data_IF_307957558602
#
_entry.id   IF_307957558602
#
_cell.length_a   1.000
_cell.length_b   1.000
_cell.length_c   1.000
_cell.angle_alpha   90.00
_cell.angle_beta   90.00
_cell.angle_gamma   90.00
#
_symmetry.space_group_name_H-M   'P 1'
#
loop_
_entity.id
_entity.type
_entity.pdbx_description
1 polymer ?
#
# COMPACT_ATOMS: atom_id res chain seq x y z
N UNK A 1 5.58 -1.46 -13.02
CA UNK A 1 5.35 -0.13 -12.53
C UNK A 1 5.06 -0.45 -10.96
N UNK A 2 5.27 0.97 -10.22
CA UNK A 2 5.21 0.97 -8.52
C UNK A 2 3.67 0.91 -8.35
N UNK A 3 3.08 -0.04 -7.62
CA UNK A 3 1.61 0.28 -7.10
C UNK A 3 1.48 1.55 -6.07
N UNK A 4 2.69 2.10 -5.62
CA UNK A 4 2.93 2.96 -4.80
C UNK A 4 3.34 4.11 -5.06
N UNK A 5 2.73 5.50 -4.28
CA UNK A 5 3.77 6.76 -4.34
C UNK A 5 4.27 7.19 -2.45
N UNK A 6 5.45 7.18 -2.70
CA UNK A 6 6.19 7.83 -1.48
C UNK A 6 5.73 9.29 -1.84
N UNK A 7 5.31 9.72 -0.92
CA UNK A 7 5.14 11.37 -0.60
C UNK A 7 6.16 11.87 0.05
N UNK A 8 6.80 12.88 -0.52
CA UNK A 8 7.62 13.82 0.34
C UNK A 8 7.35 14.34 1.90
N UNK A 9 7.45 14.23 2.37
CA UNK A 9 7.11 14.88 3.46
C UNK A 9 8.06 15.49 4.59
N UNK A 10 8.01 16.65 5.50
CA UNK A 10 8.98 17.32 6.55
C UNK A 10 8.91 16.57 7.42
N UNK A 11 8.16 15.29 8.04
CA UNK A 11 8.61 14.61 9.33
C UNK A 11 9.37 13.86 9.21
N UNK A 12 10.07 14.04 10.30
CA UNK A 12 11.71 13.43 10.97
C UNK A 12 11.44 12.12 10.99
N UNK A 13 10.30 11.17 11.70
CA UNK A 13 10.11 9.82 12.07
C UNK A 13 9.33 9.18 11.05
N UNK A 14 8.73 9.70 10.05
CA UNK A 14 7.61 9.44 8.97
C UNK A 14 7.59 9.44 8.05
N UNK A 15 6.73 8.53 6.90
CA UNK A 15 6.60 8.87 5.52
C UNK A 15 5.48 8.46 4.88
N UNK A 16 4.49 9.65 4.96
CA UNK A 16 3.36 8.74 3.61
C UNK A 16 3.53 8.37 2.43
N UNK A 17 2.68 7.56 2.22
CA UNK A 17 2.51 6.49 1.36
C UNK A 17 1.50 6.71 0.92
N UNK A 18 0.99 6.33 -0.78
CA UNK A 18 -0.12 6.22 -1.26
C UNK A 18 -0.10 4.83 -1.75
N UNK A 19 -1.14 4.02 -1.97
CA UNK A 19 -1.06 2.82 -2.67
C UNK A 19 -2.05 2.69 -3.28
N UNK A 20 -2.38 1.52 -4.41
CA UNK A 20 -3.36 1.17 -4.87
C UNK A 20 -3.46 -0.16 -4.31
N UNK A 21 -4.72 -0.46 -3.75
CA UNK A 21 -5.37 -1.87 -3.13
C UNK A 21 -6.43 -2.37 -3.91
N UNK A 22 -6.70 -3.40 -4.65
CA UNK A 22 -8.55 -4.37 -4.78
C UNK A 22 -9.04 -3.64 -3.43
N UNK A 23 -10.56 -3.36 -3.57
CA UNK A 23 -11.10 -3.15 -2.22
C UNK A 23 -11.44 -4.55 -1.57
N UNK A 24 -11.12 -5.63 -1.56
CA UNK A 24 -10.42 -6.44 -0.86
C UNK A 24 -9.82 -6.43 0.30
N UNK A 25 -8.97 -5.08 0.54
CA UNK A 25 -7.99 -4.96 1.42
C UNK A 25 -6.77 -6.01 1.45
N UNK A 26 -6.57 -6.35 0.56
CA UNK A 26 -5.18 -7.49 0.85
C UNK A 26 -3.63 -7.15 1.10
N UNK A 27 -3.78 -5.70 0.89
CA UNK A 27 -2.55 -5.15 1.50
C UNK A 27 -2.46 -5.00 3.00
N UNK A 28 -3.85 -5.04 3.96
CA UNK A 28 -3.86 -5.02 5.45
C UNK A 28 -3.56 -6.31 5.90
N UNK A 29 -4.11 -7.38 5.40
CA UNK A 29 -3.48 -8.51 5.29
C UNK A 29 -2.16 -9.10 5.87
N UNK A 30 -1.35 -8.29 4.84
CA UNK A 30 0.12 -8.73 4.29
C UNK A 30 0.66 -7.70 5.87
N UNK A 31 0.23 -6.20 5.87
CA UNK A 31 0.83 -5.63 7.09
C UNK A 31 0.78 -6.14 8.21
N UNK A 32 -0.23 -7.18 8.51
CA UNK A 32 -0.67 -7.62 10.15
C UNK A 32 0.09 -8.28 9.77
N UNK A 33 0.53 -9.49 9.43
CA UNK A 33 1.17 -10.56 8.99
C UNK A 33 2.82 -10.18 9.14
N UNK A 34 3.07 -9.21 8.17
CA UNK A 34 4.37 -8.73 8.87
C UNK A 34 5.19 -7.87 9.61
N UNK A 35 3.70 -7.33 11.24
CA UNK A 35 3.75 -6.82 11.72
C UNK A 35 3.91 -5.08 11.42
N UNK A 36 4.00 -4.79 10.59
CA UNK A 36 4.24 -3.65 9.35
C UNK A 36 3.32 -2.50 10.40
N UNK A 37 3.71 -1.66 11.16
CA UNK A 37 2.74 -0.66 11.93
C UNK A 37 2.68 0.99 10.47
N UNK A 38 1.17 0.51 9.67
CA UNK A 38 0.51 1.46 9.66
C UNK A 38 -0.02 2.43 9.98
N UNK A 39 -0.54 3.88 9.73
CA UNK A 39 -1.24 4.72 10.32
C UNK A 39 -2.37 4.97 9.40
N UNK A 40 -3.93 4.32 9.06
CA UNK A 40 -4.17 4.86 8.18
C UNK A 40 -4.55 6.16 8.03
N UNK A 41 -4.49 7.55 7.19
CA UNK A 41 -5.08 8.75 6.68
C UNK A 41 -5.76 8.86 6.25
N UNK A 42 -6.40 8.13 5.14
CA UNK A 42 -8.03 8.07 4.46
C UNK A 42 -7.77 7.30 3.23
N UNK A 43 -9.09 7.41 2.48
CA UNK A 43 -9.16 6.53 1.25
C UNK A 43 -9.51 6.91 0.45
N UNK A 44 -9.38 6.99 -0.77
CA UNK A 44 -10.48 7.39 -2.13
C UNK A 44 -10.64 6.61 -2.99
N UNK A 45 -12.07 5.59 -2.78
CA UNK A 45 -12.16 4.85 -3.97
C UNK A 45 -12.90 5.41 -5.10
N UNK A 46 -12.95 4.57 -6.21
CA UNK A 46 -13.38 5.09 -7.33
C UNK A 46 -15.19 4.39 -7.52
N UNK A 47 -15.94 5.12 -7.53
CA UNK A 47 -17.46 4.10 -7.78
C UNK A 47 -17.27 3.06 -8.64
N UNK A 48 -16.38 3.52 -9.97
CA UNK A 48 -16.49 3.05 -11.32
C UNK A 48 -15.97 1.75 -11.05
N UNK A 49 -15.02 1.55 -10.14
CA UNK A 49 -13.88 0.58 -10.02
C UNK A 49 -13.43 -0.25 -8.93
N UNK A 50 -13.05 -1.59 -8.97
CA UNK A 50 -12.82 -2.37 -7.92
C UNK A 50 -11.56 -2.06 -6.70
N UNK A 51 -10.89 -1.22 -7.37
CA UNK A 51 -9.61 -0.28 -7.00
C UNK A 51 -9.41 0.65 -6.47
N UNK A 52 -8.91 0.80 -4.75
CA UNK A 52 -8.80 2.05 -4.09
C UNK A 52 -7.52 2.63 -4.08
N UNK A 53 -7.38 3.72 -3.27
CA UNK A 53 -6.12 4.55 -3.27
C UNK A 53 -5.94 4.56 -1.27
N UNK A 54 -5.12 3.66 -1.15
CA UNK A 54 -5.25 4.29 0.43
C UNK A 54 -4.10 5.18 0.94
N UNK A 55 -4.56 5.96 1.70
CA UNK A 55 -3.50 6.90 1.61
C UNK A 55 -2.92 6.24 3.61
N UNK A 56 -1.82 6.42 4.13
CA UNK A 56 -1.25 5.76 5.02
C UNK A 56 0.18 6.59 5.18
N UNK A 57 0.50 6.35 7.11
CA UNK A 57 1.63 6.84 7.08
C UNK A 57 2.41 5.75 7.79
N UNK A 58 3.80 5.55 6.98
CA UNK A 58 4.46 4.69 8.30
C UNK A 58 6.16 5.57 8.88
N UNK A 59 6.35 4.54 9.86
CA UNK A 59 7.58 4.72 9.87
C UNK A 59 8.81 4.63 9.41
N UNK A 60 9.64 5.41 9.49
CA UNK A 60 11.06 5.17 8.65
C UNK A 60 11.50 3.93 8.52
N UNK A 61 11.55 3.16 9.90
CA UNK A 61 12.05 2.23 9.90
C UNK A 61 11.07 1.34 9.92
N UNK A 62 10.30 1.30 9.47
CA UNK A 62 9.48 0.19 8.87
C UNK A 62 8.93 0.07 7.17
N UNK A 63 9.48 1.85 6.68
CA UNK A 63 9.17 1.70 5.33
C UNK A 63 9.74 0.74 4.33
N UNK A 64 10.90 0.27 4.72
CA UNK A 64 11.96 -0.64 4.20
C UNK A 64 10.81 -1.86 4.01
N UNK A 65 9.91 -2.43 4.94
CA UNK A 65 9.29 -3.98 5.01
C UNK A 65 7.99 -3.46 4.38
N UNK A 66 7.53 -2.42 4.46
CA UNK A 66 6.34 -1.73 3.72
C UNK A 66 6.41 -1.97 2.52
N UNK A 67 7.72 -1.35 2.10
CA UNK A 67 7.98 -1.16 0.38
C UNK A 67 8.05 -2.67 -0.22
N UNK A 68 8.44 -3.72 0.36
CA UNK A 68 8.57 -5.36 0.44
C UNK A 68 7.70 -5.81 0.30
N UNK A 69 6.67 -5.12 1.06
CA UNK A 69 5.44 -6.02 1.67
C UNK A 69 4.23 -5.42 -0.06
N UNK A 70 4.50 -4.26 -0.26
CA UNK A 70 3.76 -3.62 -1.50
C UNK A 70 4.57 -4.83 -2.51
N UNK A 71 5.56 -4.62 -2.61
CA UNK A 71 6.15 -5.23 -4.07
C UNK A 71 5.81 -6.87 -3.92
N UNK A 72 5.79 -7.54 -2.94
CA UNK A 72 5.35 -9.18 -3.16
C UNK A 72 3.86 -8.97 -3.54
N UNK A 73 2.84 -8.17 -3.24
CA UNK A 73 1.29 -7.79 -3.31
C UNK A 73 1.53 -7.74 -4.72
N UNK A 74 2.14 -6.89 -5.18
CA UNK A 74 2.11 -6.48 -6.38
C UNK A 74 2.87 -8.03 -7.94
N UNK A 75 3.47 -8.73 -7.56
CA UNK A 75 3.54 -10.23 -8.37
C UNK A 75 2.64 -11.23 -8.11
N UNK A 76 1.75 -10.82 -6.74
CA UNK A 76 0.71 -11.96 -6.64
C UNK A 76 -0.60 -11.63 -7.77
N UNK A 77 -0.96 -10.29 -7.48
CA UNK A 77 -1.54 -9.44 -8.53
C UNK A 77 -1.56 -9.86 -10.02
N UNK A 78 -0.50 -9.85 -10.26
CA UNK A 78 0.48 -9.49 -11.78
C UNK A 78 -0.23 -11.06 -12.26
N UNK A 79 0.09 -12.12 -11.99
CA UNK A 79 -0.62 -13.12 -11.67
C UNK A 79 -2.25 -13.42 -12.06
N UNK A 80 -3.18 -12.45 -12.01
CA UNK A 80 -4.41 -12.11 -12.31
C UNK A 80 -4.82 -11.38 -13.23
N UNK A 81 -3.66 -10.71 -14.06
CA UNK A 81 -4.13 -9.81 -14.67
C UNK A 81 -3.61 -10.17 -16.56
N UNK A 82 -3.04 -11.05 -15.95
CA UNK A 82 -2.88 -11.93 -17.93
C UNK A 82 -4.32 -12.98 -17.93
N UNK A 83 -5.03 -13.46 -17.17
CA UNK A 83 -6.02 -14.00 -17.56
C UNK A 83 -7.85 -13.30 -18.31
N UNK A 84 -7.12 -11.71 -18.56
CA UNK A 84 -8.31 -11.20 -19.28
C UNK A 84 -8.11 -10.83 -20.40
#
# INVERSE_FOLDING_TARGET
MKNFWRMRDFSVFSVHYAYVDHGSYLADQLFVQNRVRVRFKGEMRREDSHYCIIFCKVLKRDAKRFEEDLARLKDKNTGEIEEC
#
